data_IF_405229546436
#
_entry.id   IF_405229546436
#
_cell.length_a   1.000
_cell.length_b   1.000
_cell.length_c   1.000
_cell.angle_alpha   90.00
_cell.angle_beta   90.00
_cell.angle_gamma   90.00
#
_symmetry.space_group_name_H-M   'P 1'
#
loop_
_entity.id
_entity.type
_entity.pdbx_description
1 polymer ?
#
# COMPACT_ATOMS: atom_id res chain seq x y z
N UNK A 1 15.70 5.59 -7.04
CA UNK A 1 14.69 5.17 -6.37
C UNK A 1 13.34 4.86 -6.40
N UNK A 2 12.70 4.45 -6.11
CA UNK A 2 11.19 4.13 -6.18
C UNK A 2 10.72 4.05 -5.15
N UNK A 3 9.66 4.77 -4.17
CA UNK A 3 8.53 4.55 -3.50
C UNK A 3 7.18 3.89 -3.74
N UNK A 4 7.33 2.65 -3.04
CA UNK A 4 5.56 1.95 -2.78
C UNK A 4 4.85 1.50 -1.79
N UNK A 5 3.88 0.90 -1.99
CA UNK A 5 3.14 0.68 -0.94
C UNK A 5 2.33 2.18 -1.01
N UNK A 6 1.89 1.97 0.39
CA UNK A 6 1.37 3.29 0.89
C UNK A 6 2.46 4.42 1.59
N UNK A 7 2.41 5.26 0.65
CA UNK A 7 4.35 5.86 0.73
C UNK A 7 4.05 7.45 1.89
N UNK A 8 2.50 7.64 2.43
CA UNK A 8 2.94 8.90 3.92
C UNK A 8 3.90 9.26 4.03
N UNK A 9 4.38 8.30 5.62
CA UNK A 9 5.63 8.01 6.19
C UNK A 9 6.99 8.30 5.49
N UNK A 10 7.22 7.07 3.77
CA UNK A 10 8.05 7.27 3.54
C UNK A 10 8.65 8.65 2.47
N UNK A 11 7.43 9.12 2.08
CA UNK A 11 7.59 10.53 0.99
C UNK A 11 8.31 11.64 2.23
N UNK A 12 7.30 11.72 3.56
CA UNK A 12 7.84 12.51 4.58
C UNK A 12 9.12 12.57 4.80
N UNK A 13 9.98 11.23 5.02
CA UNK A 13 11.35 10.70 5.29
C UNK A 13 12.26 10.99 3.87
N UNK A 14 11.83 11.04 2.95
CA UNK A 14 12.55 11.68 1.42
C UNK A 14 13.05 12.90 1.73
N UNK A 15 11.44 13.85 1.92
CA UNK A 15 11.39 15.22 1.57
C UNK A 15 12.44 15.61 2.87
N UNK A 16 12.20 15.01 4.25
CA UNK A 16 13.67 15.80 5.49
C UNK A 16 14.93 15.67 4.90
N UNK A 17 14.92 14.07 4.54
CA UNK A 17 16.30 13.96 4.03
C UNK A 17 16.77 14.69 2.89
N UNK A 18 16.50 14.79 1.98
CA UNK A 18 16.39 15.89 0.49
C UNK A 18 16.88 17.30 1.32
N UNK A 19 15.88 18.16 2.20
CA UNK A 19 16.21 19.29 2.58
C UNK A 19 17.24 19.37 3.79
N UNK A 20 18.04 18.14 4.17
CA UNK A 20 18.70 18.49 5.10
C UNK A 20 20.33 18.10 3.92
N UNK A 21 20.15 18.04 2.58
CA UNK A 21 21.44 18.09 2.08
C UNK A 21 21.63 16.84 1.65
N UNK A 22 20.67 15.47 1.89
CA UNK A 22 21.88 14.05 1.09
C UNK A 22 21.06 14.00 -0.35
N UNK A 23 21.92 13.30 -0.80
CA UNK A 23 21.75 12.59 -1.99
C UNK A 23 20.67 11.80 -2.04
N UNK A 24 20.11 11.79 -3.07
CA UNK A 24 18.91 10.29 -3.22
C UNK A 24 19.55 9.22 -3.48
N UNK A 25 21.08 9.10 -3.65
CA UNK A 25 21.55 8.00 -4.05
C UNK A 25 22.12 7.33 -2.34
N UNK A 26 21.99 8.17 -1.24
CA UNK A 26 22.36 8.09 -0.19
C UNK A 26 20.98 7.45 0.87
N UNK A 27 19.64 7.68 0.10
CA UNK A 27 18.36 7.40 0.66
C UNK A 27 18.26 5.80 0.53
N UNK A 28 19.01 5.01 1.05
CA UNK A 28 18.88 3.43 0.69
C UNK A 28 18.37 2.95 2.30
N UNK A 29 18.26 3.22 3.25
CA UNK A 29 17.66 3.12 4.25
C UNK A 29 15.59 3.01 4.53
N UNK A 30 15.38 3.82 3.62
CA UNK A 30 13.74 4.44 3.81
C UNK A 30 13.18 3.26 3.85
N UNK A 31 11.81 2.81 4.66
CA UNK A 31 11.31 2.12 4.00
C UNK A 31 10.15 2.04 3.49
N UNK A 32 9.62 1.27 2.08
CA UNK A 32 8.71 1.38 1.72
C UNK A 32 8.94 1.86 -0.15
N UNK A 33 10.76 1.94 -0.18
CA UNK A 33 11.47 1.79 -1.32
C UNK A 33 11.97 0.85 -1.86
N UNK A 34 12.18 1.21 -3.28
CA UNK A 34 13.33 0.63 -4.19
C UNK A 34 14.60 0.93 -4.86
N UNK A 35 15.82 0.54 -4.39
CA UNK A 35 16.64 1.23 -5.06
C UNK A 35 17.59 0.33 -5.92
N UNK A 36 18.80 0.96 -6.67
CA UNK A 36 19.77 0.61 -7.20
C UNK A 36 21.01 0.35 -6.82
N UNK A 37 21.33 -0.65 -6.44
CA UNK A 37 23.13 -0.54 -5.96
C UNK A 37 23.91 -1.17 -6.85
N UNK A 38 25.25 -1.52 -6.71
CA UNK A 38 26.24 -2.22 -7.50
C UNK A 38 26.66 -3.39 -6.81
N UNK A 39 26.36 -3.39 -5.36
CA UNK A 39 26.67 -4.83 -4.46
C UNK A 39 26.06 -4.43 -3.38
N UNK A 40 26.22 -5.68 -2.29
CA UNK A 40 25.73 -5.58 -1.08
C UNK A 40 26.15 -5.15 0.40
N UNK A 41 26.97 -4.70 -0.10
CA UNK A 41 28.19 -4.15 1.33
C UNK A 41 27.42 -3.09 2.00
N UNK A 42 26.41 -2.47 1.92
CA UNK A 42 25.56 -1.28 2.08
C UNK A 42 24.17 -1.72 2.76
N UNK A 43 23.67 -3.05 2.51
CA UNK A 43 22.68 -4.30 2.64
C UNK A 43 22.69 -4.82 3.63
N UNK A 44 21.77 -4.66 5.04
CA UNK A 44 22.23 -5.57 6.19
C UNK A 44 20.99 -7.07 6.04
N UNK A 45 21.54 -7.75 5.69
CA UNK A 45 20.66 -9.12 5.84
C UNK A 45 20.00 -9.25 4.83
N UNK A 46 20.01 -9.31 3.95
CA UNK A 46 18.94 -9.23 2.70
C UNK A 46 18.95 -10.40 2.21
N UNK A 47 17.67 -11.19 2.31
CA UNK A 47 17.27 -12.29 1.35
C UNK A 47 17.54 -11.77 -0.15
N UNK A 48 18.66 -12.62 -0.60
CA UNK A 48 19.07 -13.14 -2.02
C UNK A 48 17.62 -13.77 -2.75
N UNK A 49 17.28 -12.91 -3.90
CA UNK A 49 15.89 -13.46 -5.13
C UNK A 49 17.03 -14.40 -5.67
N UNK A 50 16.12 -14.67 -6.75
CA UNK A 50 16.70 -15.97 -7.69
C UNK A 50 17.22 -14.63 -8.78
N UNK A 51 18.12 -14.52 -9.99
CA UNK A 51 18.75 -13.22 -10.80
C UNK A 51 17.46 -13.33 -11.88
N UNK A 52 17.37 -12.26 -12.15
CA UNK A 52 16.57 -11.94 -13.19
C UNK A 52 16.50 -12.27 -14.30
N UNK A 53 18.00 -13.12 -15.02
CA UNK A 53 18.55 -13.74 -15.62
C UNK A 53 17.95 -15.38 -15.89
N UNK A 54 17.66 -15.92 -14.21
CA UNK A 54 16.98 -17.20 -13.89
C UNK A 54 15.47 -17.27 -14.13
N UNK A 55 14.77 -15.96 -13.47
CA UNK A 55 13.32 -15.66 -13.31
C UNK A 55 12.84 -15.39 -15.13
N UNK A 56 13.31 -14.56 -15.79
CA UNK A 56 13.09 -14.86 -16.85
C UNK A 56 12.79 -15.71 -17.52
N UNK A 57 13.51 -16.70 -17.59
CA UNK A 57 13.66 -17.66 -18.49
C UNK A 57 13.21 -19.02 -17.89
N UNK A 58 12.64 -18.89 -16.45
CA UNK A 58 12.24 -20.63 -15.92
C UNK A 58 11.04 -20.08 -15.04
N UNK A 59 9.99 -20.18 -15.74
CA UNK A 59 8.43 -19.82 -14.83
C UNK A 59 8.60 -20.58 -13.44
N UNK A 60 9.03 -21.67 -13.44
CA UNK A 60 9.25 -22.66 -11.54
C UNK A 60 10.43 -21.26 -10.54
N UNK A 61 11.09 -20.85 -11.02
CA UNK A 61 12.13 -20.30 -10.58
C UNK A 61 11.66 -18.39 -10.39
N UNK A 62 10.54 -18.03 -11.37
CA UNK A 62 9.72 -16.97 -11.21
C UNK A 62 8.51 -17.18 -10.14
N UNK A 63 7.88 -18.39 -9.91
CA UNK A 63 6.83 -18.94 -8.89
C UNK A 63 7.83 -18.97 -7.25
N UNK A 64 8.67 -19.61 -7.28
CA UNK A 64 9.92 -19.63 -6.31
C UNK A 64 10.02 -18.04 -5.47
N UNK A 65 10.20 -17.15 -6.68
CA UNK A 65 11.00 -16.05 -6.65
C UNK A 65 9.60 -14.93 -5.74
N UNK A 66 8.44 -15.10 -6.41
CA UNK A 66 6.72 -14.58 -5.87
C UNK A 66 6.75 -15.55 -4.63
N UNK A 67 6.67 -16.61 -4.50
CA UNK A 67 6.54 -16.96 -3.14
C UNK A 67 7.32 -16.16 -1.96
N UNK A 68 8.74 -16.20 -1.89
CA UNK A 68 9.81 -15.31 -1.15
C UNK A 68 9.02 -13.94 -1.17
N UNK A 69 9.00 -13.24 -1.96
CA UNK A 69 8.07 -11.77 -2.00
C UNK A 69 7.44 -11.59 -1.62
N UNK A 70 6.02 -12.46 -1.92
CA UNK A 70 4.62 -12.71 -0.95
C UNK A 70 5.22 -12.96 0.99
N UNK A 71 5.70 -14.14 1.01
CA UNK A 71 6.15 -14.14 2.54
C UNK A 71 6.56 -12.57 3.32
N UNK A 72 7.50 -11.87 2.69
CA UNK A 72 7.76 -10.37 2.92
C UNK A 72 7.11 -9.13 2.79
N UNK A 73 5.56 -9.51 2.44
CA UNK A 73 5.03 -8.03 2.50
C UNK A 73 4.54 -7.53 3.70
N UNK A 74 4.63 -8.18 5.02
CA UNK A 74 4.53 -7.94 6.16
C UNK A 74 5.21 -7.08 6.76
N UNK A 75 5.22 -4.95 6.94
CA UNK A 75 6.29 -4.37 7.60
C UNK A 75 6.95 -4.74 9.18
N UNK A 76 6.14 -5.55 9.72
CA UNK A 76 7.14 -6.25 10.71
C UNK A 76 7.68 -7.17 11.09
N UNK A 77 7.96 -8.43 10.05
CA UNK A 77 8.86 -8.92 9.64
C UNK A 77 9.02 -9.23 8.68
N UNK A 78 9.33 -8.48 7.28
CA UNK A 78 9.73 -8.27 5.82
C UNK A 78 11.38 -8.14 6.25
N UNK A 79 12.11 -8.63 5.39
CA UNK A 79 13.26 -7.87 4.88
C UNK A 79 13.72 -7.29 3.68
N UNK A 80 14.67 -7.04 3.85
CA UNK A 80 15.29 -6.62 2.13
C UNK A 80 15.42 -7.53 1.61
N UNK A 81 14.85 -7.22 0.43
CA UNK A 81 15.22 -8.24 -0.37
C UNK A 81 16.26 -7.86 -1.75
N UNK A 82 16.73 -8.84 -2.51
CA UNK A 82 18.13 -8.02 -3.33
C UNK A 82 17.80 -8.74 -4.46
N UNK A 83 17.56 -8.53 -5.95
CA UNK A 83 17.67 -9.59 -7.09
C UNK A 83 19.07 -9.17 -8.17
N UNK A 84 19.83 -9.54 -8.47
CA UNK A 84 20.91 -9.86 -8.95
C UNK A 84 19.95 -9.28 -10.55
N UNK A 85 21.15 -8.36 -11.24
CA UNK A 85 21.12 -8.44 -12.90
C UNK A 85 22.41 -8.04 -13.19
N UNK A 86 23.12 -9.31 -12.62
CA UNK A 86 24.63 -9.16 -13.14
C UNK A 86 25.37 -8.20 -13.44
N UNK A 87 26.28 -7.74 -14.12
CA UNK A 87 27.01 -6.59 -14.23
C UNK A 87 26.40 -5.56 -13.66
N UNK A 88 25.39 -5.69 -14.06
CA UNK A 88 23.99 -3.91 -14.14
C UNK A 88 24.50 -3.98 -12.18
N UNK A 89 24.49 -4.72 -11.12
CA UNK A 89 24.38 -4.59 -9.95
C UNK A 89 23.11 -5.59 -9.15
N UNK A 90 22.57 -5.03 -8.52
CA UNK A 90 21.38 -5.61 -7.80
C UNK A 90 20.34 -4.32 -7.82
N UNK A 91 18.99 -4.93 -7.73
CA UNK A 91 18.00 -4.14 -7.29
C UNK A 91 17.76 -4.28 -6.04
N UNK A 92 17.37 -3.65 -4.74
CA UNK A 92 17.13 -3.78 -3.70
C UNK A 92 15.81 -3.12 -3.18
N UNK A 93 14.61 -4.25 -2.53
CA UNK A 93 13.29 -3.45 -2.37
C UNK A 93 13.86 -3.82 -0.58
N UNK A 94 13.57 -2.59 -0.12
CA UNK A 94 13.39 -2.09 1.26
C UNK A 94 12.18 -2.45 2.10
N UNK A 95 11.99 -3.50 3.49
CA UNK A 95 10.69 -4.07 3.23
C UNK A 95 9.28 -2.55 3.48
N UNK A 96 8.46 -3.18 3.32
CA UNK A 96 7.68 -1.85 3.53
C UNK A 96 7.26 -0.62 4.69
N UNK A 97 6.78 0.54 4.28
CA UNK A 97 6.81 1.09 5.64
C UNK A 97 5.64 0.82 6.54
N UNK A 98 5.84 0.82 7.62
CA UNK A 98 4.78 0.87 8.75
C UNK A 98 3.65 1.18 8.72
N UNK A 99 2.31 0.29 8.89
CA UNK A 99 0.99 1.27 8.70
C UNK A 99 0.71 2.60 9.58
N UNK A 100 -0.27 3.22 8.60
CA UNK A 100 -0.44 4.40 9.69
C UNK A 100 -1.45 4.10 11.09
N UNK A 101 -1.11 5.05 11.87
CA UNK A 101 -2.07 4.98 12.84
C UNK A 101 -3.43 5.21 12.40
N UNK A 102 -4.79 4.76 13.38
CA UNK A 102 -6.07 5.83 12.86
C UNK A 102 -6.11 7.47 13.01
N UNK A 103 -5.02 8.07 14.03
CA UNK A 103 -5.12 9.50 13.58
C UNK A 103 -4.15 9.69 12.86
N UNK A 104 -2.97 9.37 12.00
CA UNK A 104 -2.48 9.42 11.22
C UNK A 104 -3.45 9.67 9.53
N UNK A 105 -4.27 8.54 9.78
CA UNK A 105 -5.22 8.18 8.77
C UNK A 105 -5.75 9.14 8.61
N UNK A 106 -6.74 10.36 9.52
CA UNK A 106 -7.61 10.61 9.64
C UNK A 106 -7.09 12.24 9.33
N UNK A 107 -5.61 12.63 9.55
CA UNK A 107 -4.60 13.70 9.29
C UNK A 107 -4.47 13.94 7.91
N UNK A 108 -4.25 12.55 7.31
CA UNK A 108 -4.09 12.42 5.83
C UNK A 108 -5.99 12.86 5.26
N UNK A 109 -6.55 12.46 5.46
CA UNK A 109 -8.19 12.75 4.81
C UNK A 109 -8.74 13.87 5.43
N UNK A 110 -7.94 14.67 6.28
CA UNK A 110 -8.46 15.79 6.80
C UNK A 110 -7.40 17.33 5.88
N UNK A 111 -6.56 16.51 5.14
CA UNK A 111 -5.67 17.84 4.13
C UNK A 111 -6.52 18.22 3.29
N UNK A 112 -6.41 19.64 2.96
CA UNK A 112 -7.41 20.53 1.62
C UNK A 112 -7.29 20.01 0.55
N UNK A 113 -7.70 18.70 0.30
CA UNK A 113 -8.04 18.42 -1.59
C UNK A 113 -8.99 18.98 -1.70
N UNK A 114 -8.21 19.36 -3.22
CA UNK A 114 -9.39 20.01 -4.01
C UNK A 114 -10.59 19.54 -4.51
N UNK A 115 -10.45 18.05 -4.92
CA UNK A 115 -11.51 17.65 -5.25
C UNK A 115 -12.23 17.72 -6.42
N UNK A 116 -11.20 18.16 -7.57
CA UNK A 116 -11.34 18.95 -8.95
C UNK A 116 -10.28 18.42 -9.47
N UNK A 117 -11.13 18.40 -11.06
CA UNK A 117 -9.88 18.22 -12.16
C UNK A 117 -8.42 18.86 -11.76
N UNK A 118 -7.18 18.59 -12.32
CA UNK A 118 -6.50 19.20 -12.35
C UNK A 118 -6.52 20.17 -13.48
N UNK A 119 -6.08 21.59 -13.41
CA UNK A 119 -6.84 22.41 -14.59
C UNK A 119 -6.18 22.07 -15.82
N UNK A 120 -4.73 21.28 -16.25
CA UNK A 120 -4.32 20.86 -17.26
C UNK A 120 -4.88 20.13 -18.24
N UNK A 121 -6.41 18.83 -17.38
CA UNK A 121 -6.66 18.29 -17.94
C UNK A 121 -8.17 18.82 -18.45
N UNK A 122 -8.62 19.96 -18.14
CA UNK A 122 -10.02 20.31 -18.30
C UNK A 122 -9.75 20.87 -20.00
N UNK A 123 -8.62 21.06 -20.67
CA UNK A 123 -8.52 21.41 -21.92
C UNK A 123 -8.90 19.92 -22.83
N UNK A 124 -8.43 18.55 -21.81
CA UNK A 124 -8.87 17.56 -22.58
C UNK A 124 -10.14 16.75 -22.52
N UNK A 125 -10.66 16.85 -21.82
CA UNK A 125 -12.28 17.05 -21.60
C UNK A 125 -12.23 16.39 -20.10
N UNK A 126 -11.28 16.64 -18.76
CA UNK A 126 -11.33 16.17 -18.37
C UNK A 126 -10.95 15.24 -17.78
N UNK A 127 -11.21 14.56 -16.64
CA UNK A 127 -11.04 12.68 -16.42
C UNK A 127 -12.43 12.09 -15.80
N UNK A 128 -12.88 11.29 -17.06
CA UNK A 128 -13.84 10.77 -16.56
C UNK A 128 -14.39 10.01 -15.33
N UNK A 129 -12.88 9.33 -14.80
CA UNK A 129 -12.71 8.62 -13.57
C UNK A 129 -13.68 9.38 -12.17
N UNK A 130 -13.00 10.21 -12.15
CA UNK A 130 -13.28 11.00 -11.62
C UNK A 130 -15.57 11.55 -11.10
N UNK A 131 -15.98 10.88 -12.05
CA UNK A 131 -17.47 10.99 -11.84
C UNK A 131 -18.10 10.15 -11.17
N UNK A 132 -16.99 9.24 -11.33
CA UNK A 132 -17.70 7.63 -10.58
C UNK A 132 -17.14 7.53 -9.16
N UNK A 133 -16.18 8.67 -8.73
CA UNK A 133 -15.16 8.30 -7.39
C UNK A 133 -15.55 9.97 -6.71
N UNK A 134 -16.12 10.64 -7.12
CA UNK A 134 -15.83 12.25 -6.44
C UNK A 134 -16.57 12.40 -5.28
N UNK A 135 -17.78 11.38 -4.98
CA UNK A 135 -18.94 10.89 -4.07
C UNK A 135 -18.80 9.57 -3.11
N UNK A 136 -17.12 9.23 -3.23
CA UNK A 136 -17.11 7.88 -2.53
C UNK A 136 -15.88 8.30 -1.28
N UNK A 137 -16.27 7.51 -0.15
CA UNK A 137 -15.62 7.53 1.28
C UNK A 137 -14.68 6.12 1.25
N UNK A 138 -13.18 6.48 1.34
CA UNK A 138 -12.18 5.56 1.66
C UNK A 138 -12.31 5.31 3.54
N UNK A 139 -13.12 4.38 3.53
CA UNK A 139 -13.47 3.84 5.40
C UNK A 139 -12.10 3.20 6.11
N UNK A 140 -11.15 2.29 4.72
CA UNK A 140 -10.08 2.25 5.80
C UNK A 140 -9.20 1.30 4.23
N UNK A 141 -7.67 1.04 4.75
CA UNK A 141 -7.08 0.64 3.60
C UNK A 141 -6.10 -0.94 4.11
N UNK A 142 -5.82 -1.77 3.53
CA UNK A 142 -4.99 -2.97 3.69
C UNK A 142 -6.17 -4.21 3.69
N UNK A 143 -5.66 -5.63 3.89
CA UNK A 143 -6.37 -6.10 3.99
C UNK A 143 -5.61 -7.49 4.02
N UNK A 144 -5.52 -8.28 5.62
CA UNK A 144 -4.79 -9.45 6.03
C UNK A 144 -5.90 -11.04 5.23
N UNK A 145 -6.84 -11.04 4.51
CA UNK A 145 -7.19 -11.80 3.53
C UNK A 145 -6.20 -12.56 2.77
N UNK A 146 -5.28 -12.07 2.06
CA UNK A 146 -4.41 -12.64 0.92
C UNK A 146 -5.06 -13.58 0.14
N UNK A 147 -5.84 -12.97 -0.67
CA UNK A 147 -6.80 -13.62 -1.55
C UNK A 147 -5.64 -14.23 -2.96
N UNK A 148 -5.51 -15.19 -3.49
CA UNK A 148 -4.53 -15.13 -4.89
C UNK A 148 -4.75 -14.71 -6.08
N UNK A 149 -5.96 -14.20 -6.31
CA UNK A 149 -6.69 -12.98 -7.42
C UNK A 149 -6.18 -11.88 -7.21
N UNK A 150 -5.89 -11.51 -5.71
CA UNK A 150 -6.17 -10.06 -4.97
C UNK A 150 -4.70 -9.01 -4.98
N UNK A 151 -4.23 -8.01 -5.70
CA UNK A 151 -3.13 -7.61 -5.32
C UNK A 151 -3.21 -6.43 -4.40
N UNK A 152 -4.19 -6.17 -3.62
CA UNK A 152 -4.59 -5.33 -2.17
C UNK A 152 -3.35 -5.75 -1.26
N UNK A 153 -3.12 -6.94 -1.23
CA UNK A 153 -1.95 -7.44 -0.31
C UNK A 153 -0.21 -6.59 -0.68
N UNK A 154 -0.02 -6.45 -2.04
CA UNK A 154 0.93 -6.17 -2.38
C UNK A 154 1.13 -4.52 -2.21
N UNK A 155 0.46 -3.95 -2.44
CA UNK A 155 0.00 -2.18 -2.44
C UNK A 155 -0.84 -1.47 -1.51
N UNK A 156 -1.62 -2.03 -1.02
CA UNK A 156 -2.17 -1.93 0.34
C UNK A 156 -1.50 -1.95 1.80
N UNK A 157 -0.67 -3.56 2.02
CA UNK A 157 -0.31 -4.04 2.64
C UNK A 157 -1.48 -5.19 3.33
N UNK A 158 -0.75 -5.76 4.31
CA UNK A 158 -1.90 -6.78 5.24
C UNK A 158 -2.56 -6.04 6.20
N UNK A 159 -1.48 -4.94 6.95
CA UNK A 159 -2.32 -4.54 8.40
C UNK A 159 -3.29 -3.57 7.91
N UNK A 160 -4.37 -3.52 8.70
CA UNK A 160 -5.43 -2.33 8.44
C UNK A 160 -5.28 -1.46 8.87
N UNK A 161 -5.71 -0.11 8.44
CA UNK A 161 -5.08 1.35 8.51
C UNK A 161 -6.80 1.73 8.29
N UNK A 162 -7.48 2.15 9.79
CA UNK A 162 -9.20 2.62 9.47
C UNK A 162 -8.91 3.78 9.82
N UNK A 163 -9.74 4.50 9.32
CA UNK A 163 -10.60 5.89 9.76
C UNK A 163 -11.07 5.99 10.64
N UNK A 164 -11.77 6.72 11.75
CA UNK A 164 -12.37 7.33 12.75
C UNK A 164 -13.76 7.40 12.16
N UNK A 165 -15.01 7.16 12.59
CA UNK A 165 -16.06 7.71 12.38
C UNK A 165 -16.14 8.97 12.34
N UNK A 166 -15.78 10.17 13.07
CA UNK A 166 -15.81 10.91 13.07
C UNK A 166 -14.67 12.06 11.85
N UNK A 167 -13.85 11.28 10.93
CA UNK A 167 -13.16 11.88 10.06
C UNK A 167 -14.09 11.62 8.55
N UNK A 168 -14.74 10.02 9.16
CA UNK A 168 -15.66 10.35 7.74
C UNK A 168 -17.07 11.29 7.63
N UNK A 169 -17.59 11.07 8.81
CA UNK A 169 -18.88 12.19 8.88
C UNK A 169 -18.22 13.43 8.60
N UNK A 170 -17.17 14.16 8.89
CA UNK A 170 -16.56 15.29 8.36
C UNK A 170 -16.19 15.30 6.84
N UNK A 171 -15.80 14.22 6.18
CA UNK A 171 -15.63 14.13 4.68
C UNK A 171 -17.13 13.97 3.97
N UNK A 172 -18.14 13.38 4.65
CA UNK A 172 -19.60 13.31 4.16
C UNK A 172 -20.30 14.68 3.99
N UNK A 173 -19.98 15.12 5.58
CA UNK A 173 -20.53 16.13 5.40
C UNK A 173 -19.77 17.50 4.47
N UNK A 174 -18.52 17.60 3.91
CA UNK A 174 -17.54 18.31 3.26
C UNK A 174 -18.39 17.79 1.72
N UNK A 175 -18.49 16.60 1.37
CA UNK A 175 -19.05 16.61 0.56
C UNK A 175 -20.92 16.58 0.18
N UNK A 176 -21.48 16.80 0.78
CA UNK A 176 -23.32 17.20 0.81
C UNK A 176 -23.28 18.14 0.58
N UNK A 177 -22.39 19.58 0.91
CA UNK A 177 -21.88 21.08 0.53
C UNK A 177 -21.23 20.89 -0.79
N UNK A 178 -21.04 20.41 -1.13
CA UNK A 178 -20.47 20.40 -2.45
C UNK A 178 -21.61 20.51 -3.51
N UNK A 179 -22.04 22.04 -4.46
CA UNK A 179 -22.77 22.04 -5.79
C UNK A 179 -23.16 20.98 -6.75
N UNK A 180 -22.09 20.16 -6.55
CA UNK A 180 -22.29 19.17 -7.82
C UNK A 180 -23.10 17.97 -6.68
N UNK A 181 -23.30 17.65 -5.43
CA UNK A 181 -23.48 16.49 -4.80
C UNK A 181 -25.00 16.26 -5.35
N UNK A 182 -25.16 14.93 -5.87
CA UNK A 182 -26.83 14.32 -6.66
C UNK A 182 -27.89 13.95 -5.19
N UNK A 183 -27.00 13.95 -4.10
CA UNK A 183 -27.74 13.61 -2.86
C UNK A 183 -27.49 12.18 -2.75
N UNK A 184 -26.92 11.27 -3.20
CA UNK A 184 -26.14 10.18 -2.58
C UNK A 184 -24.49 9.86 -2.47
N UNK A 185 -24.08 9.17 -1.82
CA UNK A 185 -22.14 9.08 -1.51
C UNK A 185 -22.73 7.31 -2.52
N UNK A 186 -21.55 7.59 -3.45
CA UNK A 186 -21.70 5.82 -4.33
C UNK A 186 -20.82 4.64 -3.75
N UNK A 187 -19.94 5.43 -2.53
CA UNK A 187 -19.51 4.25 -1.72
C UNK A 187 -18.68 4.79 -0.55
N UNK A 188 -18.96 3.56 0.41
CA UNK A 188 -18.43 3.76 2.07
C UNK A 188 -17.60 2.42 2.12
N UNK A 189 -16.31 2.84 1.38
CA UNK A 189 -15.34 1.47 1.62
C UNK A 189 -14.19 1.53 1.58
N UNK A 190 -13.60 0.19 1.25
CA UNK A 190 -11.89 -0.73 1.22
C UNK A 190 -11.97 -1.47 0.92
N UNK A 191 -11.04 -2.36 0.71
CA UNK A 191 -11.23 -3.35 0.43
C UNK A 191 -12.14 -4.05 0.23
N UNK A 192 -12.76 -5.22 -1.02
CA UNK A 192 -14.14 -5.44 -0.77
C UNK A 192 -14.39 -6.58 0.18
N UNK A 193 -13.35 -7.02 1.17
CA UNK A 193 -13.25 -7.78 2.79
C UNK A 193 -14.05 -7.18 3.45
N UNK A 194 -14.13 -6.13 3.42
CA UNK A 194 -14.34 -4.56 4.32
C UNK A 194 -13.91 -5.30 5.90
N UNK A 195 -12.49 -5.26 6.51
CA UNK A 195 -12.33 -5.69 7.79
C UNK A 195 -12.03 -4.25 8.22
N UNK A 196 -12.81 -4.04 8.75
CA UNK A 196 -12.24 -2.53 9.82
C UNK A 196 -11.70 -2.74 11.08
N UNK A 197 -11.54 -3.98 11.67
CA UNK A 197 -10.43 -4.72 12.98
C UNK A 197 -9.81 -5.77 12.34
N UNK A 198 -8.77 -5.42 13.14
CA UNK A 198 -7.72 -6.77 12.89
C UNK A 198 -8.29 -8.13 13.49
N UNK A 199 -7.99 -8.91 13.03
CA UNK A 199 -8.47 -10.48 13.43
C UNK A 199 -8.13 -10.96 14.76
N UNK A 200 -6.62 -10.09 15.06
CA UNK A 200 -6.45 -10.38 16.94
C UNK A 200 -5.63 -9.47 16.70
N UNK A 201 -5.28 -9.12 18.10
CA UNK A 201 -4.42 -8.04 18.88
C UNK A 201 -3.05 -8.37 18.17
N UNK A 202 -2.69 -8.99 18.13
CA UNK A 202 -1.28 -9.30 17.59
C UNK A 202 -0.80 -8.49 16.36
N UNK A 203 -2.11 -8.91 15.56
CA UNK A 203 -1.82 -8.15 14.08
C UNK A 203 -0.91 -6.56 14.10
N UNK A 204 -1.37 -6.26 15.08
CA UNK A 204 -0.76 -4.71 15.29
C UNK A 204 0.55 -4.35 15.94
N UNK A 205 1.27 -5.47 16.09
CA UNK A 205 2.52 -5.30 17.18
C UNK A 205 3.38 -6.32 16.23
N UNK A 206 2.69 -7.72 15.93
CA UNK A 206 3.72 -8.50 15.13
C UNK A 206 3.87 -8.83 13.84
N UNK A 207 2.63 -8.26 12.89
CA UNK A 207 2.08 -8.53 11.80
C UNK A 207 1.11 -9.98 11.57
N UNK A 208 0.87 -10.31 10.45
CA UNK A 208 -0.01 -11.14 10.11
C UNK A 208 0.73 -12.32 10.50
N UNK A 209 -0.14 -13.21 10.71
CA UNK A 209 0.20 -15.10 10.40
C UNK A 209 1.08 -15.14 8.85
N UNK A 210 2.00 -15.40 8.58
CA UNK A 210 2.82 -15.96 7.96
C UNK A 210 2.02 -16.87 6.92
N UNK A 211 1.33 -18.25 7.39
CA UNK A 211 0.57 -19.27 7.24
C UNK A 211 -0.19 -19.22 7.25
N UNK A 212 -0.81 -18.52 7.38
CA UNK A 212 -2.56 -18.40 7.99
C UNK A 212 -3.16 -17.16 6.88
N UNK A 213 -3.43 -17.26 5.61
CA UNK A 213 -4.01 -16.60 4.57
C UNK A 213 -5.43 -16.72 5.15
N UNK A 214 -6.16 -16.19 5.49
CA UNK A 214 -7.66 -16.10 5.01
C UNK A 214 -8.08 -16.63 3.74
N UNK A 215 -7.94 -17.74 3.20
CA UNK A 215 -8.69 -17.81 2.16
C UNK A 215 -9.60 -17.57 1.83
N UNK A 216 -10.45 -17.77 0.28
CA UNK A 216 -11.14 -17.72 -0.23
C UNK A 216 -12.21 -18.64 0.46
N UNK A 217 -11.73 -19.86 0.58
CA UNK A 217 -12.66 -20.67 1.39
C UNK A 217 -13.15 -19.93 2.98
N UNK A 218 -13.06 -19.03 3.49
CA UNK A 218 -12.92 -18.53 4.66
C UNK A 218 -13.66 -17.10 4.46
N UNK A 219 -13.51 -16.63 3.07
CA UNK A 219 -14.19 -14.93 2.84
C UNK A 219 -14.89 -15.93 1.46
N UNK A 220 -16.12 -15.82 1.55
CA UNK A 220 -17.44 -15.76 0.59
C UNK A 220 -17.42 -14.94 0.37
N UNK A 221 -17.14 -13.99 -1.01
CA UNK A 221 -17.85 -12.71 -1.25
C UNK A 221 -19.40 -11.82 -0.70
N UNK A 222 -20.26 -13.27 -0.87
CA UNK A 222 -21.64 -12.92 -0.11
C UNK A 222 -21.58 -13.13 1.37
N UNK A 223 -20.69 -14.09 1.87
CA UNK A 223 -21.21 -13.82 3.61
C UNK A 223 -20.43 -12.58 4.13
N UNK A 224 -19.73 -11.46 3.27
CA UNK A 224 -19.60 -10.17 3.56
C UNK A 224 -20.90 -9.51 3.53
N UNK A 225 -21.89 -9.56 2.80
CA UNK A 225 -22.95 -8.72 1.91
C UNK A 225 -24.23 -9.41 2.82
N UNK A 226 -23.94 -10.75 3.10
CA UNK A 226 -25.04 -11.16 3.56
C UNK A 226 -25.50 -11.35 5.20
N UNK A 227 -24.29 -11.35 6.00
CA UNK A 227 -24.80 -11.37 8.04
C UNK A 227 -23.93 -9.90 7.96
N UNK A 228 -24.22 -8.88 7.43
CA UNK A 228 -24.35 -7.39 7.92
C UNK A 228 -25.80 -7.15 7.38
#
# INVERSE_FOLDING_TARGET
MISYGMGEHSIIEIADALASGLPVEELTYIAGTVFKCRDLSRVYDPIILPSYEEVKVNKKVYADSFAIQYQNTDPFSARPMAESYGTKGYIIQNPPALPLTQEEMDDVYALPYTEKVHPMYEKLGGIPALEEIKFSLTSNRGCFGGCNFCALTFHQGRILQTRSHESLIEEATRMTNDPEFKGYIHDVGGPTADFRQPSCQKQLTKGVCKNKPVSYTHLRAHETCADL
#
